data_IF_028043004667
#
_entry.id   IF_028043004667
#
_cell.length_a   1.000
_cell.length_b   1.000
_cell.length_c   1.000
_cell.angle_alpha   90.00
_cell.angle_beta   90.00
_cell.angle_gamma   90.00
#
_symmetry.space_group_name_H-M   'P 1'
#
loop_
_entity.id
_entity.type
_entity.pdbx_description
1 polymer ?
#
# COMPACT_ATOMS: atom_id res chain seq x y z
N UNK A 1 26.49 2.29 -0.15
CA UNK A 1 25.75 1.36 0.21
C UNK A 1 24.66 1.28 -1.07
N UNK A 2 23.95 0.66 -1.64
CA UNK A 2 22.83 0.33 -2.41
C UNK A 2 21.42 0.23 -1.50
N UNK A 3 20.74 1.17 -1.62
CA UNK A 3 19.11 0.70 -0.80
C UNK A 3 18.38 -0.68 -1.68
N UNK A 4 18.62 -0.52 -2.91
CA UNK A 4 17.90 -1.68 -3.83
C UNK A 4 18.78 -3.24 -3.18
N UNK A 5 19.40 -3.50 -2.98
CA UNK A 5 20.22 -4.84 -2.40
C UNK A 5 19.25 -5.09 -1.24
N UNK A 6 18.56 -4.61 -0.58
CA UNK A 6 17.74 -4.97 0.51
C UNK A 6 16.45 -5.06 -0.14
N UNK A 7 16.22 -4.93 -1.04
CA UNK A 7 14.50 -5.07 -1.48
C UNK A 7 14.19 -6.69 -1.39
N UNK A 8 13.34 -7.20 -0.99
CA UNK A 8 12.94 -8.64 -0.93
C UNK A 8 13.10 -9.20 -2.46
N UNK A 9 13.67 -10.52 -2.95
CA UNK A 9 14.06 -10.93 -3.86
C UNK A 9 13.07 -11.91 -4.53
N UNK A 10 12.37 -12.44 -3.34
CA UNK A 10 11.23 -13.50 -3.53
C UNK A 10 10.07 -13.42 -2.02
N UNK A 11 9.09 -13.61 -2.57
CA UNK A 11 7.70 -14.55 -1.04
C UNK A 11 8.56 -14.51 0.46
N UNK A 12 9.73 -15.06 0.71
CA UNK A 12 9.98 -15.83 1.76
C UNK A 12 11.16 -14.84 2.17
N UNK A 13 11.71 -13.96 1.68
CA UNK A 13 12.74 -13.81 2.11
C UNK A 13 12.25 -12.49 3.73
N UNK A 14 12.56 -13.45 4.21
CA UNK A 14 12.57 -12.68 5.66
C UNK A 14 13.81 -11.58 6.20
N UNK A 15 15.28 -12.37 5.26
CA UNK A 15 15.96 -11.72 5.86
C UNK A 15 16.57 -10.41 5.08
N UNK A 16 15.77 -10.39 3.71
CA UNK A 16 16.63 -8.62 3.25
C UNK A 16 15.10 -7.70 4.05
N UNK A 17 13.41 -8.77 4.13
CA UNK A 17 13.03 -7.22 5.16
C UNK A 17 13.32 -7.06 6.88
N UNK A 18 13.82 -8.27 7.16
CA UNK A 18 14.90 -7.96 8.48
C UNK A 18 15.76 -6.87 8.54
N UNK A 19 16.78 -6.73 6.97
CA UNK A 19 17.39 -5.63 7.12
C UNK A 19 17.02 -4.07 6.62
N UNK A 20 15.16 -4.48 6.11
CA UNK A 20 15.04 -2.72 5.55
C UNK A 20 14.47 -2.44 6.86
N UNK A 21 13.95 -3.29 7.95
CA UNK A 21 14.09 -2.49 9.15
C UNK A 21 14.58 -1.92 9.71
N UNK A 22 15.63 -1.92 9.56
CA UNK A 22 16.67 -1.55 9.98
C UNK A 22 17.56 0.30 9.52
N UNK A 23 17.25 -0.09 8.01
CA UNK A 23 17.48 0.86 7.45
C UNK A 23 17.10 2.87 8.39
N UNK A 24 17.70 3.62 8.03
CA UNK A 24 16.93 5.11 7.85
C UNK A 24 16.26 5.30 6.86
N UNK A 25 15.00 5.81 7.23
CA UNK A 25 13.52 6.19 6.45
C UNK A 25 14.02 7.13 5.55
N UNK A 26 15.39 7.72 5.12
CA UNK A 26 15.99 8.55 3.52
C UNK A 26 16.54 7.29 2.61
N UNK A 27 16.59 6.64 3.10
CA UNK A 27 17.06 5.45 2.42
C UNK A 27 15.76 4.45 1.92
N UNK A 28 14.90 4.40 2.53
CA UNK A 28 13.19 3.54 2.17
C UNK A 28 13.16 4.45 1.77
N UNK A 29 12.63 5.92 1.36
CA UNK A 29 12.33 6.65 0.82
C UNK A 29 12.40 7.03 -0.86
N UNK A 30 13.61 6.55 -1.23
CA UNK A 30 14.61 6.26 -2.19
C UNK A 30 14.11 4.73 -3.46
N UNK A 31 13.16 4.20 -2.64
CA UNK A 31 12.71 3.13 -3.31
C UNK A 31 11.51 2.52 -2.71
N UNK A 32 10.67 3.56 -2.44
CA UNK A 32 8.88 3.53 -2.20
C UNK A 32 8.40 2.70 -3.37
N UNK A 33 8.64 3.08 -4.52
CA UNK A 33 7.73 2.48 -6.08
C UNK A 33 8.01 0.84 -5.83
N UNK A 34 9.12 0.26 -5.55
CA UNK A 34 9.75 -1.01 -5.27
C UNK A 34 8.93 -1.82 -4.10
N UNK A 35 9.26 -1.40 -3.40
CA UNK A 35 8.73 -2.04 -2.03
C UNK A 35 7.02 -2.30 -1.72
N UNK A 36 6.18 -1.35 -2.75
CA UNK A 36 4.90 -1.19 -2.80
C UNK A 36 4.69 -2.25 -3.54
N UNK A 37 5.25 -2.55 -4.46
CA UNK A 37 5.00 -3.72 -5.38
C UNK A 37 5.10 -5.16 -4.69
N UNK A 38 5.90 -5.17 -3.32
CA UNK A 38 5.73 -6.38 -2.31
C UNK A 38 4.03 -6.69 -1.64
N UNK A 39 3.65 -5.41 -2.05
CA UNK A 39 1.98 -5.14 -1.25
C UNK A 39 0.63 -5.66 -2.30
N UNK A 40 1.27 -6.72 -3.75
CA UNK A 40 0.60 -7.10 -4.87
C UNK A 40 -0.11 -8.48 -3.85
N UNK A 41 0.83 -9.03 -3.15
CA UNK A 41 -0.54 -10.28 -2.54
C UNK A 41 0.02 -10.54 -0.90
N UNK A 42 -1.52 -10.46 -0.48
CA UNK A 42 -1.18 -10.49 1.17
C UNK A 42 -0.66 -11.30 1.51
N UNK A 43 -1.17 -12.43 0.62
CA UNK A 43 -0.68 -13.48 0.69
C UNK A 43 1.01 -13.79 1.34
N UNK A 44 1.70 -13.30 0.91
CA UNK A 44 3.13 -13.54 0.68
C UNK A 44 3.97 -13.37 2.07
N UNK A 45 4.37 -14.30 2.66
CA UNK A 45 5.01 -14.10 3.83
C UNK A 45 6.00 -12.63 4.52
N UNK A 46 6.13 -11.94 3.49
CA UNK A 46 7.06 -10.80 3.44
C UNK A 46 6.20 -9.54 2.90
N UNK A 47 4.60 -9.98 3.28
CA UNK A 47 3.76 -8.47 3.07
C UNK A 47 3.73 -7.96 4.39
N UNK A 48 3.33 -8.63 5.37
CA UNK A 48 3.01 -7.67 6.64
C UNK A 48 4.27 -6.88 7.33
N UNK A 49 5.31 -7.53 6.88
CA UNK A 49 7.06 -6.78 6.69
C UNK A 49 7.06 -5.45 6.31
N UNK A 50 6.96 -6.05 4.93
CA UNK A 50 7.21 -4.52 3.89
C UNK A 50 5.70 -3.41 4.54
N UNK A 51 4.87 -3.79 4.68
CA UNK A 51 3.78 -3.03 5.13
C UNK A 51 4.26 -2.24 6.33
N UNK A 52 4.92 -2.80 7.24
CA UNK A 52 5.15 -2.27 8.70
C UNK A 52 6.78 -1.33 8.38
N UNK A 53 7.54 -1.56 7.61
CA UNK A 53 8.41 -0.43 7.18
C UNK A 53 7.79 0.48 6.76
N UNK A 54 6.92 0.51 5.63
CA UNK A 54 6.06 1.78 4.60
C UNK A 54 5.51 2.50 5.99
N UNK A 55 4.75 2.00 6.53
CA UNK A 55 3.63 2.28 7.38
C UNK A 55 4.32 3.72 7.84
N UNK A 56 5.40 3.83 8.56
CA UNK A 56 6.06 5.17 9.39
C UNK A 56 6.42 6.37 8.12
N UNK A 57 6.10 5.89 7.34
CA UNK A 57 6.01 7.39 5.99
C UNK A 57 4.59 8.16 5.80
N UNK A 58 3.89 7.70 5.96
CA UNK A 58 2.57 8.57 6.15
C UNK A 58 2.18 8.91 4.88
N UNK A 59 1.72 10.21 5.30
CA UNK A 59 1.92 11.03 3.89
C UNK A 59 2.46 11.01 2.90
N UNK A 60 3.74 10.60 2.90
CA UNK A 60 4.91 10.11 1.59
C UNK A 60 4.11 8.93 0.54
N UNK A 61 3.33 8.17 1.46
CA UNK A 61 2.84 7.23 0.56
C UNK A 61 1.64 7.71 -0.28
N UNK A 62 1.01 8.92 0.00
CA UNK A 62 0.15 9.17 -1.04
C UNK A 62 0.05 9.42 -2.26
N UNK A 63 1.34 9.79 -3.00
CA UNK A 63 1.61 9.57 -4.44
C UNK A 63 1.69 8.34 -4.99
N UNK A 64 2.14 7.39 -4.27
CA UNK A 64 2.41 5.61 -4.60
C UNK A 64 0.88 4.98 -4.33
N UNK A 65 0.33 5.11 -3.53
CA UNK A 65 -1.43 4.65 -3.23
C UNK A 65 -1.89 5.07 -4.58
N UNK A 66 -2.13 6.36 -4.47
CA UNK A 66 -2.78 6.99 -5.63
C UNK A 66 -2.08 6.20 -7.15
N UNK A 67 -1.35 5.99 -7.23
CA UNK A 67 -0.92 5.30 -8.98
C UNK A 67 -0.99 3.74 -8.74
N UNK A 68 -0.81 3.14 -7.34
CA UNK A 68 -1.32 1.99 -7.31
C UNK A 68 -3.31 1.78 -7.72
N UNK A 69 -3.99 2.45 -6.98
CA UNK A 69 -5.29 3.00 -7.76
C UNK A 69 -5.58 3.05 -8.53
N UNK A 70 -4.93 3.33 -9.79
CA UNK A 70 -5.11 3.61 -11.03
C UNK A 70 -4.32 2.52 -12.00
N UNK A 71 -3.97 1.77 -11.00
CA UNK A 71 -3.61 0.32 -12.11
C UNK A 71 -5.01 -0.79 -12.18
N UNK A 72 -4.71 -1.45 -13.19
CA UNK A 72 -5.99 -2.70 -13.66
C UNK A 72 -5.79 -3.63 -12.52
N UNK A 73 -4.86 -3.74 -11.88
CA UNK A 73 -4.27 -4.71 -10.84
C UNK A 73 -5.16 -4.82 -9.38
N UNK A 74 -6.41 -5.25 -9.54
CA UNK A 74 -7.85 -5.45 -8.64
C UNK A 74 -7.05 -6.14 -7.11
N UNK A 75 -6.49 -7.20 -7.16
CA UNK A 75 -5.53 -7.59 -5.99
C UNK A 75 -4.85 -6.96 -5.31
N UNK A 76 -4.14 -6.35 -6.12
CA UNK A 76 -2.70 -5.03 -5.77
C UNK A 76 -3.84 -3.62 -4.81
N UNK A 77 -4.57 -3.59 -5.69
CA UNK A 77 -5.51 -2.45 -4.80
C UNK A 77 -6.43 -2.35 -3.52
N UNK A 78 -6.76 -4.03 -3.26
CA UNK A 78 -7.75 -4.49 -2.56
C UNK A 78 -6.79 -4.51 -1.55
N UNK A 79 -5.42 -5.27 -1.56
CA UNK A 79 -4.16 -5.46 -0.58
C UNK A 79 -3.99 -4.49 0.27
N UNK A 80 -3.56 -3.09 -0.74
CA UNK A 80 -2.86 -1.80 -0.25
C UNK A 80 -4.18 -1.07 0.50
N UNK A 81 -5.77 -1.18 -0.06
CA UNK A 81 -6.32 -0.33 0.81
C UNK A 81 -6.60 -1.67 2.19
N UNK A 82 -6.64 -2.54 2.02
CA UNK A 82 -7.51 -3.48 3.21
C UNK A 82 -6.22 -3.76 4.42
N UNK A 83 -4.98 -3.48 4.02
CA UNK A 83 -3.60 -3.63 4.74
C UNK A 83 -3.08 -2.61 5.07
N UNK A 84 -2.61 -1.25 4.26
CA UNK A 84 -1.78 -0.48 4.15
C UNK A 84 -2.86 1.01 4.81
N UNK A 85 -3.51 1.12 3.83
CA UNK A 85 -4.53 2.55 3.86
C UNK A 85 -5.54 2.93 4.90
N UNK A 86 -6.01 1.11 5.69
CA UNK A 86 -6.78 0.93 6.70
C UNK A 86 -5.73 1.65 8.13
N UNK A 87 -4.78 1.31 8.20
CA UNK A 87 -3.66 1.43 8.80
C UNK A 87 -2.90 2.75 9.05
N UNK A 88 -2.90 3.42 8.47
CA UNK A 88 -2.82 5.09 8.24
C UNK A 88 -3.62 5.89 8.62
N UNK A 89 -3.44 7.24 9.48
CA UNK A 89 -3.49 8.37 10.03
C UNK A 89 -4.98 8.40 9.64
N UNK A 90 -5.85 8.70 9.83
CA UNK A 90 -7.17 9.71 9.20
C UNK A 90 -6.69 11.12 8.38
N UNK A 91 -5.84 11.65 8.77
CA UNK A 91 -4.92 13.08 8.34
C UNK A 91 -4.95 12.08 6.96
N UNK A 92 -3.86 11.06 6.60
CA UNK A 92 -3.27 10.65 5.26
C UNK A 92 -4.25 10.17 4.45
N UNK A 93 -5.47 9.74 4.98
CA UNK A 93 -6.59 9.30 4.51
C UNK A 93 -7.43 10.27 4.09
N UNK A 94 -7.57 11.10 4.38
CA UNK A 94 -8.28 12.25 3.91
C UNK A 94 -7.78 12.72 2.78
N UNK A 95 -6.51 12.95 2.18
CA UNK A 95 -5.27 13.07 0.59
C UNK A 95 -6.00 11.87 -0.39
N UNK A 96 -6.35 11.03 0.00
CA UNK A 96 -6.86 10.26 -1.34
C UNK A 96 -8.68 10.08 -0.98
N UNK A 97 -9.08 11.05 -0.26
CA UNK A 97 -10.73 10.97 -0.59
C UNK A 97 -11.16 10.76 -2.42
N UNK A 98 -10.79 11.81 -2.75
CA UNK A 98 -11.18 11.68 -4.18
C UNK A 98 -11.46 10.45 -4.86
N UNK A 99 -9.93 9.85 -4.86
CA UNK A 99 -9.78 8.29 -5.02
C UNK A 99 -10.65 7.27 -4.42
N UNK A 100 -10.94 7.61 -3.35
CA UNK A 100 -11.43 6.44 -2.72
C UNK A 100 -13.27 6.92 -3.27
N UNK A 101 -13.59 7.83 -3.33
CA UNK A 101 -15.09 8.49 -3.28
C UNK A 101 -15.13 8.26 -5.22
N UNK A 102 -14.70 7.92 -5.42
CA UNK A 102 -14.32 7.14 -7.08
C UNK A 102 -14.85 6.06 -7.44
N UNK A 103 -14.07 4.93 -6.71
CA UNK A 103 -14.18 3.62 -6.70
C UNK A 103 -15.38 3.50 -5.64
N UNK A 104 -15.74 4.23 -4.17
CA UNK A 104 -16.87 3.78 -3.90
C UNK A 104 -18.26 4.41 -4.31
N UNK A 105 -18.60 5.09 -5.43
CA UNK A 105 -19.78 5.39 -5.99
C UNK A 105 -19.29 5.56 -7.86
N UNK A 106 -18.40 5.44 -8.41
CA UNK A 106 -18.74 4.95 -9.65
C UNK A 106 -17.06 4.31 -10.14
N UNK A 107 -17.08 2.90 -9.42
CA UNK A 107 -16.26 1.70 -9.68
C UNK A 107 -16.06 1.10 -10.89
N UNK A 108 -15.00 0.88 -11.75
CA UNK A 108 -14.91 -0.03 -12.98
C UNK A 108 -15.80 -0.96 -12.75
N UNK A 109 -16.19 -2.32 -13.66
CA UNK A 109 -16.75 -3.35 -13.44
C UNK A 109 -15.95 -4.21 -12.46
N UNK A 110 -14.57 -4.06 -12.93
CA UNK A 110 -13.34 -4.89 -12.45
C UNK A 110 -13.68 -4.55 -10.90
N UNK A 111 -13.55 -3.40 -10.75
CA UNK A 111 -13.17 -2.90 -8.69
C UNK A 111 -14.50 -3.50 -8.41
N UNK A 112 -15.85 -3.38 -8.84
CA UNK A 112 -17.02 -3.80 -8.46
C UNK A 112 -17.19 -5.60 -8.23
N UNK A 113 -16.54 -5.90 -9.18
CA UNK A 113 -16.32 -7.76 -8.93
C UNK A 113 -15.31 -7.73 -8.04
N UNK A 114 -14.42 -7.38 -7.14
CA UNK A 114 -13.22 -7.22 -6.43
C UNK A 114 -13.20 -6.63 -5.29
N UNK A 115 -15.09 -6.06 -5.10
CA UNK A 115 -15.71 -5.72 -3.97
C UNK A 115 -14.80 -4.06 -3.44
N UNK A 116 -13.76 -3.64 -4.31
CA UNK A 116 -13.24 -2.39 -4.12
C UNK A 116 -14.33 -1.05 -3.64
N UNK A 117 -15.55 -1.41 -4.24
CA UNK A 117 -16.45 0.13 -3.89
C UNK A 117 -16.72 -0.38 -2.16
N UNK A 118 -16.72 -1.16 -1.67
CA UNK A 118 -17.50 -1.10 -0.57
C UNK A 118 -15.98 -1.14 0.74
N UNK A 119 -15.01 -1.47 0.27
CA UNK A 119 -13.75 -1.23 1.04
C UNK A 119 -13.18 0.25 1.14
N UNK A 120 -13.53 0.86 -0.21
CA UNK A 120 -13.75 2.28 -0.23
C UNK A 120 -14.42 2.77 0.34
N UNK A 121 -15.83 2.57 0.60
CA UNK A 121 -17.08 3.01 1.10
C UNK A 121 -16.64 2.86 2.79
N UNK A 122 -15.92 2.13 3.02
CA UNK A 122 -15.38 1.86 4.76
C UNK A 122 -14.45 2.74 5.00
N UNK A 123 -13.35 2.80 4.68
CA UNK A 123 -12.79 3.42 4.70
C UNK A 123 -12.80 4.99 4.53
N UNK A 124 -14.03 5.23 3.92
CA UNK A 124 -14.62 6.67 4.09
C UNK A 124 -15.46 6.82 5.41
N UNK A 125 -16.14 5.81 6.01
CA UNK A 125 -16.69 5.71 6.97
C UNK A 125 -15.59 6.36 8.58
N UNK A 126 -14.63 5.55 8.71
CA UNK A 126 -13.51 5.75 9.21
C UNK A 126 -12.71 7.18 9.28
N UNK A 127 -12.36 7.24 8.25
CA UNK A 127 -11.82 8.94 7.54
C UNK A 127 -12.74 10.48 7.67
N UNK A 128 -14.10 9.83 8.01
CA UNK A 128 -15.37 11.03 8.48
C UNK A 128 -15.21 11.58 10.36
#
# INVERSE_FOLDING_TARGET
>A
MNVRDFIPQHKMDHEKTGQLKKLDKDLIRSVIPELMTWLQDGNWPVYPEIRDVLLPLGNELVPHIRYVLETTDEDWKYFVLTGLVSKLSKETIVQMKPELIRIAYNPSESEAASELDEVARELLRHSS
#
